data_IF_454875442125
#
_entry.id   IF_454875442125
#
_cell.length_a   1.000
_cell.length_b   1.000
_cell.length_c   1.000
_cell.angle_alpha   90.00
_cell.angle_beta   90.00
_cell.angle_gamma   90.00
#
_symmetry.space_group_name_H-M   'P 1'
#
loop_
_entity.id
_entity.type
_entity.pdbx_description
1 polymer ?
#
# COMPACT_ATOMS: atom_id res chain seq x y z
N UNK A 1 9.26 19.08 4.27
CA UNK A 1 7.63 18.03 4.41
C UNK A 1 7.72 16.77 5.06
N UNK A 2 8.39 15.94 5.04
CA UNK A 2 8.27 14.91 6.24
C UNK A 2 8.06 15.21 7.29
N UNK A 3 9.20 16.21 8.10
CA UNK A 3 9.11 16.43 9.60
C UNK A 3 7.52 17.43 9.96
N UNK A 4 6.52 17.55 8.95
CA UNK A 4 5.77 17.94 9.31
C UNK A 4 4.14 16.96 8.56
N UNK A 5 4.88 15.87 8.08
CA UNK A 5 3.89 14.27 7.90
C UNK A 5 3.81 13.45 8.81
N UNK A 6 5.06 13.81 9.55
CA UNK A 6 5.30 13.10 11.07
C UNK A 6 4.19 13.39 12.12
N UNK A 7 3.59 15.00 12.18
CA UNK A 7 2.83 15.28 13.46
C UNK A 7 1.44 14.93 12.69
N UNK A 8 1.30 14.45 11.66
CA UNK A 8 -0.10 13.78 11.48
C UNK A 8 -0.02 12.30 11.85
N UNK A 9 0.84 11.32 11.70
CA UNK A 9 0.98 10.17 12.38
C UNK A 9 0.24 9.91 13.88
N UNK A 10 0.24 10.24 14.76
CA UNK A 10 -0.37 10.63 16.27
C UNK A 10 -1.66 10.61 16.17
N UNK A 11 -2.52 11.10 15.02
CA UNK A 11 -3.87 11.21 14.53
C UNK A 11 -4.53 10.14 13.51
N UNK A 12 -3.81 9.17 13.51
CA UNK A 12 -4.36 8.35 12.36
C UNK A 12 -3.90 6.91 13.04
N UNK A 13 -5.82 6.71 12.58
CA UNK A 13 -5.53 4.98 12.97
C UNK A 13 -4.82 4.14 11.80
N UNK A 14 -4.83 4.53 10.75
CA UNK A 14 -4.03 3.44 10.16
C UNK A 14 -3.22 4.02 9.34
N UNK A 15 -2.00 3.78 8.44
CA UNK A 15 -1.43 4.67 7.70
C UNK A 15 -0.58 4.08 6.79
N UNK A 16 -0.67 4.38 5.19
CA UNK A 16 -0.10 3.22 3.80
C UNK A 16 0.93 4.12 3.36
N UNK A 17 2.02 3.84 4.07
CA UNK A 17 3.36 4.14 2.93
C UNK A 17 3.74 3.39 2.03
N UNK A 18 4.35 3.75 0.99
CA UNK A 18 5.16 3.16 0.15
C UNK A 18 6.26 3.12 1.03
N UNK A 19 7.25 2.05 0.39
CA UNK A 19 8.37 2.08 1.06
C UNK A 19 9.64 3.14 0.64
N UNK A 20 9.35 4.56 0.00
CA UNK A 20 9.79 5.40 -0.21
C UNK A 20 9.31 6.21 0.85
N UNK A 21 7.80 6.52 0.97
CA UNK A 21 7.58 7.04 2.06
C UNK A 21 8.28 6.63 3.78
N UNK A 22 7.86 5.61 3.77
CA UNK A 22 8.02 4.65 4.99
C UNK A 22 9.73 4.96 5.03
N UNK A 23 10.80 4.66 4.49
CA UNK A 23 12.01 5.32 4.45
C UNK A 23 12.26 7.21 5.12
N UNK A 24 11.61 7.66 4.28
CA UNK A 24 11.18 9.10 4.91
C UNK A 24 10.48 9.47 6.33
N UNK A 25 9.88 8.51 6.39
CA UNK A 25 9.22 8.47 8.07
C UNK A 25 10.24 8.40 8.89
N UNK A 26 11.05 7.40 8.66
CA UNK A 26 12.20 6.65 9.92
C UNK A 26 12.78 7.61 9.79
N UNK A 27 13.03 8.67 8.37
CA UNK A 27 14.60 9.35 8.29
C UNK A 27 15.50 8.51 8.12
N UNK A 28 15.64 6.81 7.41
CA UNK A 28 16.33 6.06 6.90
C UNK A 28 16.55 5.95 5.73
N UNK A 29 17.65 5.81 4.81
CA UNK A 29 18.34 6.03 3.83
C UNK A 29 17.30 4.78 2.80
N UNK A 30 16.64 5.30 1.25
CA UNK A 30 16.39 3.89 0.88
C UNK A 30 17.45 2.77 0.37
N UNK A 31 16.58 1.67 0.29
CA UNK A 31 17.47 0.40 0.07
C UNK A 31 17.85 0.28 -1.13
N UNK A 32 19.34 -0.24 -1.49
CA UNK A 32 19.85 -0.35 -2.98
C UNK A 32 18.87 -1.50 -3.62
N UNK A 33 18.05 -1.16 -4.51
CA UNK A 33 17.60 -1.89 -5.03
C UNK A 33 16.01 -2.13 -4.62
N UNK A 34 15.51 -1.72 -3.83
CA UNK A 34 14.30 -0.99 -3.00
C UNK A 34 14.22 -2.99 -2.14
N UNK A 35 14.98 -3.49 -2.03
CA UNK A 35 14.87 -5.19 -1.28
C UNK A 35 15.12 -4.63 -0.21
N UNK A 36 13.65 -5.32 0.93
CA UNK A 36 14.21 -5.54 2.63
C UNK A 36 13.51 -6.63 2.83
N UNK A 37 14.51 -6.84 4.00
CA UNK A 37 14.04 -8.38 4.62
C UNK A 37 12.84 -8.52 5.37
N UNK A 38 12.49 -9.30 5.68
CA UNK A 38 11.44 -9.38 6.35
C UNK A 38 11.47 -9.17 8.36
N UNK A 39 12.30 -9.06 8.62
CA UNK A 39 13.02 -8.69 10.07
C UNK A 39 12.98 -6.84 9.87
N UNK A 40 13.32 -6.46 9.07
CA UNK A 40 13.83 -5.45 8.72
C UNK A 40 12.61 -4.17 8.44
N UNK A 41 11.50 -5.03 7.62
CA UNK A 41 9.96 -4.44 6.95
C UNK A 41 9.28 -4.65 8.70
N UNK A 42 9.45 -5.42 9.50
CA UNK A 42 8.54 -5.70 10.77
C UNK A 42 9.28 -4.48 11.42
N UNK A 43 10.54 -4.42 11.16
CA UNK A 43 11.29 -3.06 12.25
C UNK A 43 10.36 -1.81 11.94
N UNK A 44 10.83 -1.51 10.58
CA UNK A 44 10.38 -0.29 10.14
C UNK A 44 8.73 0.08 10.27
N UNK A 45 7.78 -1.07 9.85
CA UNK A 45 6.39 -0.81 10.10
C UNK A 45 5.85 -0.87 11.96
N UNK A 46 7.00 -1.15 12.70
CA UNK A 46 6.88 -1.14 14.40
C UNK A 46 7.69 0.09 14.99
N UNK A 47 8.73 0.77 14.10
CA UNK A 47 8.86 1.89 14.18
C UNK A 47 7.88 2.84 13.91
N UNK A 48 7.40 3.34 12.87
CA UNK A 48 6.01 3.86 12.50
C UNK A 48 4.47 3.71 13.30
N UNK A 49 4.54 2.63 13.81
CA UNK A 49 3.41 2.79 14.42
C UNK A 49 3.46 3.01 16.10
N UNK A 50 5.11 3.28 16.53
CA UNK A 50 5.38 3.82 17.78
C UNK A 50 5.26 5.57 17.74
N UNK A 51 4.98 5.66 16.33
CA UNK A 51 5.19 7.11 16.18
C UNK A 51 3.38 7.70 16.21
N UNK A 52 2.19 6.75 16.49
CA UNK A 52 1.25 7.10 16.91
C UNK A 52 -0.11 6.37 16.54
N UNK A 53 0.43 5.51 14.66
CA UNK A 53 -1.03 5.05 13.98
C UNK A 53 -1.15 3.46 14.81
N UNK A 54 -2.00 3.00 14.84
CA UNK A 54 -2.58 1.38 15.42
C UNK A 54 -1.93 0.74 14.42
N UNK A 55 -2.46 0.88 12.67
CA UNK A 55 -2.03 -0.33 11.94
C UNK A 55 -1.27 1.03 10.89
N UNK A 56 -0.18 -0.40 10.47
CA UNK A 56 0.44 0.20 9.20
C UNK A 56 0.58 -0.58 8.24
N UNK A 57 0.04 -0.10 6.83
CA UNK A 57 0.41 -0.80 5.44
C UNK A 57 2.18 0.10 4.83
N UNK A 58 2.66 -1.38 4.52
CA UNK A 58 3.95 -1.10 3.64
C UNK A 58 3.99 -1.41 2.54
N UNK A 59 3.27 -0.58 1.13
CA UNK A 59 3.17 -0.66 -0.37
C UNK A 59 4.73 -0.51 -0.85
N UNK A 60 4.23 -1.31 -2.29
CA UNK A 60 5.74 -1.05 -2.94
C UNK A 60 6.69 -1.87 -2.85
N UNK A 61 6.47 -2.67 -2.20
CA UNK A 61 7.97 -3.40 -1.56
C UNK A 61 7.93 -4.58 -3.21
N UNK A 62 9.32 -5.19 -3.69
CA UNK A 62 9.97 -5.88 -4.59
C UNK A 62 9.79 -7.45 -3.89
N UNK A 63 9.28 -8.23 -4.32
CA UNK A 63 9.04 -9.63 -4.19
C UNK A 63 9.45 -10.72 -5.34
N UNK A 64 10.63 -10.19 -5.95
CA UNK A 64 11.17 -11.19 -7.27
C UNK A 64 9.79 -10.51 -8.47
N UNK A 65 9.04 -11.71 -9.33
CA UNK A 65 8.28 -10.79 -10.16
C UNK A 65 6.53 -10.22 -9.52
N UNK A 66 6.52 -10.50 -8.10
CA UNK A 66 5.52 -10.06 -7.60
C UNK A 66 5.90 -8.67 -6.74
N UNK A 67 4.54 -7.76 -6.40
CA UNK A 67 4.51 -6.59 -5.68
C UNK A 67 3.91 -7.28 -4.19
N UNK A 68 4.81 -7.02 -2.82
CA UNK A 68 4.32 -7.51 -1.52
C UNK A 68 3.65 -6.29 -1.27
N UNK A 69 3.14 -6.62 -0.28
CA UNK A 69 1.76 -5.27 1.00
C UNK A 69 2.48 -5.30 1.79
N UNK A 70 2.91 -5.33 2.99
CA UNK A 70 3.20 -5.56 4.02
C UNK A 70 2.28 -4.83 5.17
N UNK A 71 1.61 -5.64 6.51
CA UNK A 71 0.82 -5.17 7.05
C UNK A 71 1.54 -5.27 8.74
N UNK A 72 1.28 -4.47 9.52
CA UNK A 72 1.47 -4.56 10.77
C UNK A 72 0.41 -4.04 11.66
N UNK A 73 -0.15 -4.81 12.66
CA UNK A 73 -0.98 -4.61 13.46
C UNK A 73 -0.70 -5.30 14.93
N UNK A 74 -1.24 -4.82 15.84
CA UNK A 74 -1.33 -5.81 17.22
C UNK A 74 -0.05 -6.33 17.47
N UNK A 75 1.06 -5.50 17.13
CA UNK A 75 2.57 -5.58 17.52
C UNK A 75 2.89 -7.51 16.51
N UNK A 76 1.97 -7.68 15.28
CA UNK A 76 2.68 -8.75 14.48
C UNK A 76 2.38 -8.10 12.84
N UNK A 77 3.45 -8.89 12.52
CA UNK A 77 3.61 -8.50 10.51
C UNK A 77 2.78 -10.05 9.95
N UNK A 78 2.09 -9.18 8.87
CA UNK A 78 1.43 -10.20 7.98
C UNK A 78 2.11 -9.60 6.22
N UNK A 79 2.29 -10.51 5.59
CA UNK A 79 2.28 -10.05 4.54
C UNK A 79 1.88 -11.02 3.32
N UNK A 80 1.24 -10.23 2.52
CA UNK A 80 0.59 -11.13 0.50
C UNK A 80 1.24 -10.26 0.12
N UNK A 81 1.48 -11.14 -1.46
CA UNK A 81 2.17 -11.19 -2.75
C UNK A 81 0.98 -10.80 -3.84
N UNK A 82 0.97 -9.96 -4.74
CA UNK A 82 0.14 -9.96 -5.66
C UNK A 82 1.09 -9.93 -6.97
N UNK A 83 0.72 -10.63 -8.09
CA UNK A 83 1.93 -10.55 -9.41
C UNK A 83 2.25 -9.14 -9.58
N UNK A 84 3.34 -8.59 -10.70
CA UNK A 84 3.74 -7.20 -10.90
C UNK A 84 3.29 -7.48 -12.18
N UNK A 85 2.40 -6.14 -12.43
CA UNK A 85 1.97 -5.71 -13.81
C UNK A 85 2.06 -4.35 -14.42
N UNK A 86 2.92 -4.80 -15.37
CA UNK A 86 3.15 -3.07 -16.18
C UNK A 86 4.37 -2.55 -15.34
N UNK A 87 3.80 -1.28 -16.17
CA UNK A 87 4.47 -0.35 -15.19
C UNK A 87 3.68 1.01 -13.44
N UNK A 88 4.84 1.12 -12.46
CA UNK A 88 3.68 1.71 -11.67
C UNK A 88 3.29 3.08 -12.48
N UNK A 89 1.71 3.27 -12.04
CA UNK A 89 0.73 4.26 -12.71
C UNK A 89 0.30 5.24 -11.30
N UNK A 90 0.44 6.38 -11.77
CA UNK A 90 -0.19 7.42 -10.67
C UNK A 90 -0.98 7.04 -10.09
N UNK A 91 -1.65 7.70 -9.01
CA UNK A 91 -3.06 7.58 -8.24
C UNK A 91 -3.19 6.23 -7.48
N UNK A 92 -2.40 4.90 -8.34
CA UNK A 92 -2.50 3.63 -7.66
C UNK A 92 -2.25 3.71 -6.05
N UNK A 93 -1.34 4.58 -5.51
CA UNK A 93 -1.65 4.87 -3.57
C UNK A 93 -2.57 5.32 -3.35
N UNK A 94 -3.40 6.23 -3.97
CA UNK A 94 -4.65 7.03 -3.72
C UNK A 94 -5.66 6.36 -3.59
N UNK A 95 -5.86 5.25 -5.01
CA UNK A 95 -7.08 3.94 -4.85
C UNK A 95 -6.94 3.21 -3.74
N UNK A 96 -5.84 2.89 -2.96
CA UNK A 96 -5.39 2.15 -2.42
C UNK A 96 -5.94 2.41 -1.15
N UNK A 97 -5.81 3.40 -0.19
CA UNK A 97 -5.92 4.06 0.40
C UNK A 97 -7.21 4.01 0.69
N UNK A 98 -7.83 4.72 -0.34
CA UNK A 98 -9.45 4.85 -0.75
C UNK A 98 -10.32 3.37 -0.36
N UNK A 99 -9.60 2.68 -0.93
CA UNK A 99 -10.57 0.98 -1.13
C UNK A 99 -10.51 0.73 0.42
N UNK A 100 -9.34 1.01 1.45
CA UNK A 100 -9.13 0.20 2.37
C UNK A 100 -9.68 1.17 3.26
N UNK A 101 -9.78 2.67 3.19
CA UNK A 101 -10.74 3.34 4.07
C UNK A 101 -11.91 2.95 3.94
N UNK A 102 -12.80 2.74 2.80
CA UNK A 102 -13.80 1.84 2.58
C UNK A 102 -14.25 0.73 3.30
N UNK A 103 -13.12 -0.49 2.97
CA UNK A 103 -13.78 -1.43 3.60
C UNK A 103 -13.62 -1.31 5.43
N UNK A 104 -12.90 -0.74 5.82
CA UNK A 104 -12.56 -0.49 7.09
C UNK A 104 -13.87 0.25 7.78
N UNK A 105 -14.45 1.70 6.98
CA UNK A 105 -15.67 1.74 7.58
C UNK A 105 -17.08 1.10 7.51
N UNK A 106 -17.21 -0.01 6.73
CA UNK A 106 -17.84 -1.30 6.09
C UNK A 106 -17.62 -1.96 7.40
N UNK A 107 -16.87 -2.20 8.06
CA UNK A 107 -16.32 -3.02 9.07
C UNK A 107 -15.50 -4.49 8.87
N UNK A 108 -14.93 -4.54 7.20
CA UNK A 108 -13.75 -5.40 6.84
C UNK A 108 -12.66 -5.43 7.97
N UNK A 109 -12.10 -6.77 8.45
CA UNK A 109 -10.66 -6.50 8.97
C UNK A 109 -9.36 -6.15 7.73
N UNK A 110 -8.77 -5.21 8.09
CA UNK A 110 -7.41 -4.35 7.53
C UNK A 110 -6.79 -5.18 6.62
N UNK A 111 -6.39 -6.78 6.96
CA UNK A 111 -5.97 -7.26 5.95
C UNK A 111 -6.82 -7.60 4.82
N UNK A 112 -7.84 -7.61 4.99
CA UNK A 112 -9.37 -8.02 4.10
C UNK A 112 -9.18 -7.12 2.61
N UNK A 113 -9.38 -5.80 3.74
CA UNK A 113 -9.49 -4.60 2.64
C UNK A 113 -8.53 -4.21 1.78
N UNK A 114 -7.04 -4.43 2.59
CA UNK A 114 -6.24 -4.35 1.74
C UNK A 114 -5.60 -5.15 0.81
N UNK A 115 -6.16 -6.77 0.81
CA UNK A 115 -6.04 -7.48 -0.38
C UNK A 115 -6.98 -7.46 -1.57
N UNK A 116 -7.66 -6.71 -0.95
CA UNK A 116 -9.54 -6.22 -2.31
C UNK A 116 -8.63 -5.29 -2.72
N UNK A 117 -8.09 -4.03 -1.86
CA UNK A 117 -7.49 -3.01 -2.64
C UNK A 117 -6.37 -3.11 -3.63
N UNK A 118 -5.37 -4.28 -3.43
CA UNK A 118 -4.12 -4.81 -3.93
C UNK A 118 -5.01 -5.67 -5.23
N UNK A 119 -5.85 -6.27 -5.14
CA UNK A 119 -6.34 -7.25 -6.08
C UNK A 119 -7.25 -6.05 -6.92
N UNK A 120 -7.61 -5.03 -6.68
CA UNK A 120 -9.01 -4.22 -7.79
C UNK A 120 -7.54 -3.53 -8.40
N UNK A 121 -6.64 -3.12 -8.18
CA UNK A 121 -5.56 -2.66 -8.85
C UNK A 121 -4.93 -2.85 -9.89
N UNK A 122 -4.52 -4.37 -9.23
CA UNK A 122 -3.73 -5.40 -10.10
C UNK A 122 -5.21 -5.54 -11.46
N UNK A 123 -6.00 -5.63 -11.42
CA UNK A 123 -7.01 -5.72 -12.36
C UNK A 123 -7.50 -4.85 -13.35
N UNK A 124 -7.12 -3.28 -12.67
CA UNK A 124 -6.93 -2.27 -13.53
C UNK A 124 -5.67 -2.42 -14.17
N UNK A 125 -4.79 -2.77 -13.50
CA UNK A 125 -3.40 -2.30 -14.30
C UNK A 125 -3.25 -3.55 -15.70
N UNK A 126 -3.95 -4.71 -14.88
CA UNK A 126 -3.98 -5.38 -16.27
C UNK A 126 -4.64 -4.92 -17.55
N UNK A 127 -6.06 -4.59 -17.15
CA UNK A 127 -7.03 -3.78 -18.65
C UNK A 127 -5.93 -2.97 -19.04
N UNK A 128 -5.20 -1.79 -18.19
CA UNK A 128 -4.47 -0.99 -18.80
C UNK A 128 -2.95 -1.53 -19.90
N UNK A 129 -2.26 -2.36 -19.41
CA UNK A 129 -2.02 -2.78 -20.55
C UNK A 129 -2.41 -3.70 -21.70
N UNK A 130 -3.77 -4.33 -21.91
CA UNK A 130 -4.10 -4.67 -22.91
C UNK A 130 -4.85 -3.68 -23.48
N UNK A 131 -5.02 -2.06 -23.18
CA UNK A 131 -5.24 -1.23 -23.76
C UNK A 131 -4.02 -0.84 -24.17
N UNK A 132 -2.97 -0.76 -23.75
CA UNK A 132 -1.74 0.03 -24.44
C UNK A 132 -2.39 1.43 -23.78
N UNK A 133 -2.49 1.45 -22.83
CA UNK A 133 -2.18 3.01 -22.19
C UNK A 133 -1.01 3.53 -22.09
N UNK A 134 -0.76 4.61 -22.10
CA UNK A 134 0.13 5.33 -21.63
C UNK A 134 0.64 5.42 -19.88
N UNK A 135 1.68 5.19 -19.40
CA UNK A 135 1.69 5.18 -17.90
C UNK A 135 1.50 6.05 -17.25
N UNK A 136 1.42 7.23 -17.52
CA UNK A 136 0.71 8.57 -16.89
C UNK A 136 -0.70 8.70 -16.80
N UNK A 137 -1.06 7.69 -17.56
CA UNK A 137 -3.08 8.41 -17.42
C UNK A 137 -3.27 7.80 -16.20
N UNK A 138 -2.94 6.87 -15.22
CA UNK A 138 -3.29 6.34 -13.68
C UNK A 138 -3.63 4.95 -14.20
N UNK A 139 -4.71 4.97 -13.29
CA UNK A 139 -5.98 3.45 -13.33
C UNK A 139 -7.06 4.22 -13.72
N UNK A 140 -7.19 3.11 -15.45
CA UNK A 140 -8.95 2.45 -15.74
C UNK A 140 -9.82 2.30 -14.92
N UNK A 141 -10.07 2.39 -13.49
CA UNK A 141 -11.09 2.23 -12.89
C UNK A 141 -12.13 2.25 -13.19
N UNK A 142 -12.59 3.29 -14.00
CA UNK A 142 -13.78 3.49 -14.29
C UNK A 142 -14.95 1.91 -14.69
N UNK A 143 -13.62 1.51 -15.56
CA UNK A 143 -14.49 0.21 -16.04
C UNK A 143 -14.97 -1.11 -15.13
N UNK A 144 -14.34 -0.75 -13.70
CA UNK A 144 -13.86 -1.65 -12.88
C UNK A 144 -14.88 -1.68 -11.71
N UNK A 145 -15.19 0.00 -11.36
CA UNK A 145 -15.79 0.20 -10.11
C UNK A 145 -17.35 0.00 -9.71
N UNK A 146 -18.07 -0.98 -10.41
CA UNK A 146 -18.96 -2.04 -10.24
C UNK A 146 -18.56 -3.07 -9.31
N UNK A 147 -17.24 -3.58 -9.09
CA UNK A 147 -16.35 -4.42 -8.34
C UNK A 147 -16.42 -4.27 -6.63
N UNK A 148 -16.20 -2.85 -6.67
CA UNK A 148 -16.26 -2.51 -5.46
C UNK A 148 -17.36 -1.78 -4.52
N UNK A 149 -18.59 -2.52 -4.90
CA UNK A 149 -19.85 -2.36 -4.23
C UNK A 149 -20.66 -3.24 -3.48
N UNK A 150 -19.39 -4.46 -3.39
CA UNK A 150 -20.07 -5.93 -2.71
C UNK A 150 -18.93 -5.96 -1.97
N UNK A 151 -17.95 -4.70 -1.39
CA UNK A 151 -17.31 -4.76 -0.12
C UNK A 151 -18.07 -5.21 0.91
#
# INVERSE_FOLDING_TARGET
>A
LCAKMRQLLPHADVVTPNLTEACQLLGVPYPPGGLVSMPALEKMAADIAAMGPRDVIITGLHAGDRVRTYLYGNGRGHSFDNAKVGHDRSGSGDAFAAIVAAALVRGMPLAEGAQVAADFIGHCLLYAEELGLPWNYGLPFEAFMGELTVL
#
